data_IF_587494647497
#
_entry.id   IF_587494647497
#
_cell.length_a   1.000
_cell.length_b   1.000
_cell.length_c   1.000
_cell.angle_alpha   90.00
_cell.angle_beta   90.00
_cell.angle_gamma   90.00
#
_symmetry.space_group_name_H-M   'P 1'
#
loop_
_entity.id
_entity.type
_entity.pdbx_description
1 polymer ?
#
# COMPACT_ATOMS: atom_id res chain seq x y z
N UNK A 1 5.57 -22.20 -1.08
CA UNK A 1 5.40 -21.13 -2.01
C UNK A 1 7.00 -19.91 -1.87
N UNK A 2 7.75 -20.03 -2.59
CA UNK A 2 9.27 -19.13 -2.60
C UNK A 2 8.40 -17.69 -2.18
N UNK A 3 8.92 -16.90 -0.83
CA UNK A 3 8.54 -15.50 -0.67
C UNK A 3 9.15 -14.76 -1.30
N UNK A 4 9.22 -13.80 -2.40
CA UNK A 4 10.21 -12.56 -3.06
C UNK A 4 9.81 -11.64 -2.00
N UNK A 5 10.48 -11.52 -0.80
CA UNK A 5 10.20 -10.00 0.23
C UNK A 5 10.69 -9.14 -0.47
N UNK A 6 10.02 -7.70 -0.81
CA UNK A 6 10.54 -6.57 -0.87
C UNK A 6 10.96 -5.81 0.29
N UNK A 7 12.05 -5.28 0.53
CA UNK A 7 12.50 -4.20 1.62
C UNK A 7 11.57 -3.03 1.43
N UNK A 8 11.44 -2.81 2.72
CA UNK A 8 10.38 -1.68 3.31
C UNK A 8 8.80 -2.07 2.81
N UNK A 9 8.47 -3.05 2.10
CA UNK A 9 7.22 -3.88 2.07
C UNK A 9 6.62 -4.34 3.65
N UNK A 10 4.98 -4.36 3.84
CA UNK A 10 4.33 -4.84 4.53
C UNK A 10 4.18 -6.08 4.36
N UNK A 11 3.89 -6.76 5.75
CA UNK A 11 3.39 -8.19 5.50
C UNK A 11 2.08 -8.55 6.60
N UNK A 12 1.51 -8.97 7.06
CA UNK A 12 0.43 -9.54 7.93
C UNK A 12 0.99 -10.94 8.46
N UNK A 13 1.00 -11.14 9.80
CA UNK A 13 0.93 -11.63 10.63
C UNK A 13 -0.08 -12.77 10.79
N UNK A 14 -0.69 -13.60 10.91
CA UNK A 14 -1.29 -14.27 11.23
C UNK A 14 -2.42 -13.84 12.24
N UNK A 15 -1.59 -13.29 13.42
CA UNK A 15 -2.45 -12.64 14.54
C UNK A 15 -2.58 -11.74 14.08
N UNK A 16 -2.46 -10.87 13.17
CA UNK A 16 -2.97 -9.93 12.77
C UNK A 16 -2.24 -8.66 12.42
N UNK A 17 -1.37 -8.42 12.83
CA UNK A 17 -0.26 -7.27 13.28
C UNK A 17 0.69 -6.67 12.21
N UNK A 18 1.13 -6.03 11.97
CA UNK A 18 1.97 -5.99 10.88
C UNK A 18 3.67 -5.80 11.03
N UNK A 19 3.97 -6.07 9.68
CA UNK A 19 5.58 -6.20 10.10
C UNK A 19 6.21 -5.86 8.50
N UNK A 20 7.23 -5.05 8.65
CA UNK A 20 8.04 -4.46 7.43
C UNK A 20 9.18 -5.61 7.25
N UNK A 21 9.49 -5.67 6.16
CA UNK A 21 10.88 -6.51 5.74
C UNK A 21 11.63 -5.67 5.47
N UNK A 22 12.51 -5.87 6.70
CA UNK A 22 14.32 -5.01 6.69
C UNK A 22 15.54 -5.52 5.55
N UNK A 23 15.17 -7.11 5.04
CA UNK A 23 15.69 -7.34 4.64
C UNK A 23 16.53 -8.83 4.99
N UNK A 24 17.98 -9.07 4.17
CA UNK A 24 18.79 -10.70 4.57
C UNK A 24 19.31 -10.41 5.72
N UNK A 25 19.51 -11.75 6.56
CA UNK A 25 20.17 -12.02 7.61
C UNK A 25 21.78 -12.00 7.51
N UNK A 26 22.53 -10.89 7.69
CA UNK A 26 23.97 -11.09 7.12
C UNK A 26 24.55 -12.18 7.62
N UNK A 27 24.31 -12.52 9.07
CA UNK A 27 24.66 -14.18 9.11
C UNK A 27 24.78 -15.34 8.53
N UNK A 28 23.49 -15.08 7.60
CA UNK A 28 23.52 -16.25 6.99
C UNK A 28 22.69 -17.91 7.75
N UNK A 29 21.85 -17.68 8.77
CA UNK A 29 21.16 -18.54 9.85
C UNK A 29 20.41 -19.41 9.00
N UNK A 30 19.93 -20.15 9.69
CA UNK A 30 18.30 -20.63 9.57
C UNK A 30 17.34 -19.95 9.03
N UNK A 31 17.31 -18.71 9.57
CA UNK A 31 16.59 -17.59 9.78
C UNK A 31 16.82 -16.44 8.29
N UNK A 32 16.77 -16.75 7.37
CA UNK A 32 17.57 -15.65 6.31
C UNK A 32 17.02 -14.42 6.22
N UNK A 33 15.81 -14.07 6.73
CA UNK A 33 15.12 -12.69 6.47
C UNK A 33 14.44 -12.47 7.90
N UNK A 34 15.05 -10.96 8.17
CA UNK A 34 14.18 -10.10 9.20
C UNK A 34 13.29 -9.43 8.81
N UNK A 35 12.05 -8.98 9.41
CA UNK A 35 11.24 -8.41 9.52
C UNK A 35 11.02 -7.18 11.17
N UNK A 36 10.79 -6.10 11.17
CA UNK A 36 10.24 -5.77 11.93
C UNK A 36 9.10 -5.27 12.50
N UNK A 37 8.63 -5.23 13.88
CA UNK A 37 6.88 -5.22 14.34
C UNK A 37 7.29 -4.07 15.20
N UNK A 38 6.04 -3.46 15.27
CA UNK A 38 6.14 -1.80 16.44
C UNK A 38 5.73 -2.52 17.95
N UNK A 39 5.41 -3.69 17.83
CA UNK A 39 5.10 -4.24 19.17
C UNK A 39 6.05 -5.06 20.21
N UNK A 40 6.87 -6.09 18.61
CA UNK A 40 8.07 -6.78 19.08
C UNK A 40 9.37 -6.38 18.89
N UNK A 41 9.83 -5.78 17.96
CA UNK A 41 11.05 -5.47 17.10
C UNK A 41 11.58 -6.29 16.09
N UNK A 42 12.51 -6.60 16.21
CA UNK A 42 12.85 -7.55 15.23
C UNK A 42 12.49 -9.18 15.19
N UNK A 43 12.24 -9.64 13.96
CA UNK A 43 12.09 -10.47 14.35
C UNK A 43 12.08 -11.70 12.89
N UNK A 44 12.77 -12.62 13.30
CA UNK A 44 13.54 -13.43 12.32
C UNK A 44 12.29 -14.79 11.78
N UNK A 45 12.46 -14.49 9.66
CA UNK A 45 11.63 -15.63 9.39
C UNK A 45 12.91 -16.95 8.70
N UNK A 46 11.83 -17.82 8.42
CA UNK A 46 12.64 -18.90 7.42
C UNK A 46 12.04 -18.46 6.15
N UNK A 47 12.53 -18.93 5.51
CA UNK A 47 12.23 -19.11 3.44
C UNK A 47 11.19 -19.63 3.27
N UNK A 48 10.26 -20.24 4.31
CA UNK A 48 8.77 -19.82 3.97
C UNK A 48 8.00 -19.19 4.49
N UNK A 49 8.43 -17.96 5.35
CA UNK A 49 7.48 -17.51 6.12
C UNK A 49 6.97 -17.70 7.39
N UNK A 50 7.37 -18.51 7.81
CA UNK A 50 7.05 -19.40 9.80
C UNK A 50 8.62 -18.90 10.08
N UNK A 51 7.87 -18.78 11.46
CA UNK A 51 8.35 -17.93 12.74
C UNK A 51 9.83 -18.56 12.72
N UNK A 52 10.58 -18.14 13.37
CA UNK A 52 11.88 -18.83 13.57
C UNK A 52 12.04 -20.15 14.67
N UNK A 53 12.20 -21.21 14.22
CA UNK A 53 11.80 -22.44 15.21
C UNK A 53 10.88 -23.47 15.43
N UNK A 54 9.96 -23.70 14.58
CA UNK A 54 8.75 -24.63 14.41
C UNK A 54 8.76 -24.65 12.73
N UNK A 55 9.21 -25.44 11.88
CA UNK A 55 8.80 -25.55 10.81
C UNK A 55 7.78 -26.71 10.84
N UNK A 56 6.26 -26.58 10.44
CA UNK A 56 5.54 -27.41 10.28
C UNK A 56 4.70 -27.50 10.81
N UNK A 57 4.51 -26.59 12.18
CA UNK A 57 2.97 -26.02 12.77
C UNK A 57 2.97 -25.04 12.42
N UNK A 58 1.46 -24.39 12.37
CA UNK A 58 1.03 -23.09 12.58
C UNK A 58 1.31 -22.48 14.10
N UNK A 59 1.94 -21.24 13.35
CA UNK A 59 2.28 -20.08 14.54
C UNK A 59 1.40 -18.54 14.38
N UNK A 60 1.33 -18.21 15.45
CA UNK A 60 0.88 -16.51 15.28
C UNK A 60 1.45 -15.63 14.88
N UNK A 61 2.54 -15.83 14.64
CA UNK A 61 3.68 -14.59 13.78
C UNK A 61 4.50 -14.81 12.37
N UNK A 62 3.18 -16.02 11.90
CA UNK A 62 3.44 -16.70 10.52
C UNK A 62 3.25 -15.72 9.57
N UNK A 63 4.04 -15.36 8.58
CA UNK A 63 3.19 -14.50 7.79
C UNK A 63 2.56 -15.41 6.45
N UNK A 64 0.87 -14.38 6.47
CA UNK A 64 0.33 -15.37 5.97
C UNK A 64 -0.44 -14.54 4.74
N UNK A 65 0.41 -12.96 4.49
CA UNK A 65 0.09 -12.76 3.13
C UNK A 65 1.01 -10.75 2.96
N UNK A 66 0.89 -10.17 2.46
CA UNK A 66 1.02 -8.70 2.03
C UNK A 66 0.33 -8.10 2.95
N UNK A 67 0.79 -7.03 3.76
CA UNK A 67 -0.45 -6.09 4.15
C UNK A 67 -0.91 -5.42 3.05
N UNK A 68 -2.02 -4.78 3.14
CA UNK A 68 -3.06 -4.23 2.31
C UNK A 68 -2.63 -2.96 2.48
N UNK A 69 -2.73 -2.28 1.53
CA UNK A 69 -1.50 -0.70 0.98
C UNK A 69 -2.58 0.15 2.53
N UNK A 70 -2.39 0.90 2.89
CA UNK A 70 -2.56 2.06 4.15
C UNK A 70 -3.58 2.72 3.12
N UNK A 71 -4.88 2.83 3.38
CA UNK A 71 -5.77 3.89 2.85
C UNK A 71 -5.18 5.04 2.96
N UNK A 72 -4.78 5.44 1.78
CA UNK A 72 -4.68 7.01 1.79
C UNK A 72 -5.81 8.04 1.51
N UNK A 73 -5.88 8.82 2.07
CA UNK A 73 -6.99 10.17 1.42
C UNK A 73 -6.35 10.48 0.57
N UNK A 74 -6.87 10.92 -0.71
CA UNK A 74 -6.32 12.03 -2.19
C UNK A 74 -7.50 12.45 -1.77
N UNK A 75 -6.55 13.92 -2.26
CA UNK A 75 -7.57 14.88 -2.29
C UNK A 75 -7.20 15.87 -3.83
N UNK A 76 -7.97 15.90 -4.39
CA UNK A 76 -7.75 17.31 -5.52
C UNK A 76 -9.06 17.48 -6.20
N UNK A 77 -9.03 17.85 -7.76
CA UNK A 77 -9.83 18.39 -8.57
C UNK A 77 -10.11 18.31 -9.76
N UNK A 78 -11.57 18.40 -10.05
CA UNK A 78 -11.81 17.68 -11.35
C UNK A 78 -12.06 18.95 -12.41
N UNK A 79 -12.01 19.67 -13.67
CA UNK A 79 -12.79 20.27 -14.37
C UNK A 79 -14.09 19.69 -14.81
N UNK A 80 -14.93 20.26 -14.72
CA UNK A 80 -16.33 19.62 -15.49
C UNK A 80 -16.12 20.41 -16.75
N UNK A 81 -16.90 20.41 -18.09
CA UNK A 81 -16.99 20.67 -19.36
C UNK A 81 -18.57 21.31 -19.98
N UNK A 82 -18.65 21.59 -20.42
CA UNK A 82 -19.87 21.54 -21.54
C UNK A 82 -20.03 21.13 -22.80
N UNK A 83 -19.66 20.67 -23.49
CA UNK A 83 -19.46 19.85 -24.95
C UNK A 83 -20.24 19.35 -25.47
N UNK A 84 -21.02 19.77 -26.63
CA UNK A 84 -22.08 19.48 -27.40
C UNK A 84 -23.75 19.02 -26.01
N UNK A 85 -23.83 20.58 -25.51
CA UNK A 85 -25.02 20.01 -24.31
C UNK A 85 -25.00 18.77 -23.56
N UNK A 86 -23.64 18.32 -23.24
CA UNK A 86 -23.22 17.13 -22.09
C UNK A 86 -22.50 17.79 -21.36
N UNK A 87 -22.18 17.55 -19.91
CA UNK A 87 -20.95 17.66 -19.14
C UNK A 87 -20.39 16.26 -19.38
N UNK A 88 -18.58 16.73 -19.37
CA UNK A 88 -17.83 16.30 -19.58
C UNK A 88 -17.04 16.75 -18.02
N UNK A 89 -16.13 15.67 -17.90
CA UNK A 89 -15.53 14.98 -16.70
C UNK A 89 -13.95 15.45 -17.14
N UNK A 90 -13.31 16.03 -17.21
CA UNK A 90 -11.60 15.72 -16.80
C UNK A 90 -10.75 14.59 -15.98
N UNK A 91 -9.90 14.48 -16.60
CA UNK A 91 -8.55 13.85 -15.57
C UNK A 91 -8.43 14.26 -14.02
N UNK A 92 -8.22 13.62 -13.14
CA UNK A 92 -8.19 14.22 -11.78
C UNK A 92 -7.01 15.13 -11.67
N UNK A 93 -7.16 16.12 -11.06
CA UNK A 93 -5.63 16.90 -10.99
C UNK A 93 -5.78 17.01 -9.33
N UNK A 94 -3.75 16.72 -9.39
CA UNK A 94 -3.55 17.26 -7.81
C UNK A 94 -3.82 18.67 -6.79
N UNK A 95 -4.01 19.85 -7.68
CA UNK A 95 -4.02 20.55 -7.48
C UNK A 95 -5.41 21.74 -8.26
N UNK A 96 -5.58 22.83 -7.42
CA UNK A 96 -6.35 23.66 -8.45
C UNK A 96 -5.80 24.01 -9.29
N UNK A 97 -4.58 24.55 -8.85
CA UNK A 97 -3.30 24.98 -10.36
C UNK A 97 -3.72 24.47 -11.17
N UNK A 98 -2.59 23.28 -11.31
CA UNK A 98 -3.00 21.81 -12.16
C UNK A 98 -4.11 21.98 -13.51
N UNK A 99 -5.25 22.24 -12.46
CA UNK A 99 -6.80 21.86 -13.05
C UNK A 99 -6.79 23.27 -13.97
N UNK A 100 -6.73 24.64 -13.29
CA UNK A 100 -6.88 26.10 -13.94
C UNK A 100 -5.62 25.79 -14.90
N UNK A 101 -4.69 25.26 -15.02
CA UNK A 101 -3.36 25.64 -16.39
C UNK A 101 -4.53 24.32 -17.42
N UNK A 102 -5.03 23.41 -17.22
CA UNK A 102 -5.49 22.49 -18.10
C UNK A 102 -6.92 22.77 -18.47
N UNK A 103 -7.69 23.71 -18.25
CA UNK A 103 -8.59 24.29 -18.20
C UNK A 103 -9.24 24.67 -19.71
N UNK A 104 -10.32 23.80 -20.10
CA UNK A 104 -11.10 24.49 -21.62
C UNK A 104 -11.95 25.68 -20.99
N UNK A 105 -11.70 26.09 -22.62
CA UNK A 105 -12.63 27.71 -22.45
C UNK A 105 -14.02 27.12 -22.40
N UNK A 106 -14.57 26.16 -22.68
CA UNK A 106 -15.87 25.57 -21.97
C UNK A 106 -15.87 24.90 -20.64
N UNK A 107 -15.04 25.17 -19.38
CA UNK A 107 -15.36 24.63 -18.65
C UNK A 107 -16.43 25.10 -17.63
N UNK A 108 -17.35 25.08 -17.64
CA UNK A 108 -18.76 25.35 -16.51
C UNK A 108 -18.39 25.46 -14.43
N UNK A 109 -17.60 24.38 -14.69
CA UNK A 109 -17.22 24.15 -13.12
C UNK A 109 -15.82 23.54 -12.87
N UNK A 110 -15.35 24.05 -11.48
CA UNK A 110 -13.80 22.72 -10.95
C UNK A 110 -14.35 22.72 -9.91
N UNK A 111 -14.48 21.53 -9.39
CA UNK A 111 -14.85 20.30 -8.36
C UNK A 111 -13.42 19.93 -7.54
N UNK A 112 -13.75 20.11 -6.17
CA UNK A 112 -12.85 19.61 -5.67
C UNK A 112 -13.37 18.31 -4.97
N UNK A 113 -12.06 17.08 -5.01
CA UNK A 113 -12.54 15.87 -5.19
C UNK A 113 -12.01 15.53 -3.59
N UNK A 114 -12.59 14.41 -2.82
CA UNK A 114 -11.64 13.52 -2.08
C UNK A 114 -12.21 12.09 -2.14
N UNK A 115 -11.08 11.29 -1.98
CA UNK A 115 -11.41 9.99 -2.08
C UNK A 115 -10.14 8.78 -1.31
N UNK A 116 -10.53 7.87 -0.93
CA UNK A 116 -9.89 7.04 -0.44
C UNK A 116 -8.92 6.03 -1.32
N UNK A 117 -8.07 5.97 -1.35
CA UNK A 117 -7.42 4.84 -2.39
C UNK A 117 -7.13 3.56 -1.24
N UNK A 118 -6.99 2.39 -1.46
CA UNK A 118 -6.55 1.42 -1.26
C UNK A 118 -7.86 0.64 -0.35
N UNK A 119 -9.10 1.40 -0.10
CA UNK A 119 -10.22 0.54 0.57
C UNK A 119 -10.62 0.19 -0.72
N UNK A 120 -10.78 -1.35 -1.10
CA UNK A 120 -11.57 -2.07 -2.34
C UNK A 120 -13.21 -1.31 -2.36
N UNK A 121 -12.92 -1.17 -3.54
CA UNK A 121 -14.44 -1.25 -4.42
C UNK A 121 -15.25 -2.62 -3.77
#
# INVERSE_FOLDING_TARGET
MKHNYVPGKAYKMRKGSKLIFIGHNPFGLSYPFIFSNEDEGLLHYNFNGFWAGRIGEEDAHDIIGEWPPEPKKVKGWVNVTMVNNRLKFSDFCDSKFVADEIAHKERVACIPIEFTEGEGL
#
